data_IF_318138540706
#
_entry.id   IF_318138540706
#
_cell.length_a   1.000
_cell.length_b   1.000
_cell.length_c   1.000
_cell.angle_alpha   90.00
_cell.angle_beta   90.00
_cell.angle_gamma   90.00
#
_symmetry.space_group_name_H-M   'P 1'
#
loop_
_entity.id
_entity.type
_entity.pdbx_description
1 polymer ?
#
# COMPACT_ATOMS: atom_id res chain seq x y z
N UNK A 1 -27.80 38.97 4.13
CA UNK A 1 -26.42 39.16 3.21
C UNK A 1 -25.79 40.07 2.42
N UNK A 2 -25.08 40.87 2.49
CA UNK A 2 -24.19 42.05 1.67
C UNK A 2 -24.08 41.76 0.39
N UNK A 3 -24.23 42.00 -0.93
CA UNK A 3 -23.54 42.02 -2.27
C UNK A 3 -22.35 43.00 -1.94
N UNK A 4 -21.22 42.52 -2.31
CA UNK A 4 -20.09 43.12 -2.63
C UNK A 4 -19.29 42.27 -3.99
N UNK A 5 -18.92 43.56 -4.59
CA UNK A 5 -18.15 43.95 -5.35
C UNK A 5 -16.73 43.34 -5.47
N UNK A 6 -16.04 42.54 -6.09
CA UNK A 6 -14.62 42.48 -6.03
C UNK A 6 -13.49 42.43 -7.57
N UNK A 7 -12.61 43.34 -7.19
CA UNK A 7 -11.76 43.29 -8.55
C UNK A 7 -10.63 42.42 -7.90
N UNK A 8 -9.80 41.01 -8.63
CA UNK A 8 -8.76 40.57 -8.78
C UNK A 8 -7.90 40.53 -10.08
N UNK A 9 -6.80 40.94 -9.34
CA UNK A 9 -5.71 40.69 -10.84
C UNK A 9 -5.39 39.51 -10.75
N UNK A 10 -5.28 39.44 -12.04
CA UNK A 10 -4.79 38.22 -12.81
C UNK A 10 -4.41 36.84 -12.33
N UNK A 11 -2.80 37.54 -11.71
CA UNK A 11 -2.29 36.38 -11.32
C UNK A 11 -2.21 36.18 -9.67
N UNK A 12 -3.35 36.69 -9.35
CA UNK A 12 -4.26 36.46 -8.01
C UNK A 12 -5.19 35.72 -7.68
N UNK A 13 -5.83 35.52 -8.95
CA UNK A 13 -7.27 34.92 -8.93
C UNK A 13 -7.56 33.44 -8.25
N UNK A 14 -6.24 32.64 -8.46
CA UNK A 14 -6.42 31.33 -8.21
C UNK A 14 -5.71 31.16 -6.59
N UNK A 15 -5.22 32.13 -6.01
CA UNK A 15 -4.98 32.48 -4.90
C UNK A 15 -6.25 33.08 -3.68
N UNK A 16 -6.75 33.61 -4.66
CA UNK A 16 -7.73 34.44 -4.18
C UNK A 16 -8.99 33.00 -3.80
N UNK A 17 -9.24 32.89 -5.03
CA UNK A 17 -10.59 31.37 -5.12
C UNK A 17 -9.87 30.36 -3.82
N UNK A 18 -8.98 30.16 -4.04
CA UNK A 18 -8.52 29.25 -2.64
C UNK A 18 -8.68 29.73 -1.38
N UNK A 19 -8.38 31.07 -1.09
CA UNK A 19 -8.48 31.72 0.38
C UNK A 19 -10.17 31.95 0.82
N UNK A 20 -10.98 32.45 -0.46
CA UNK A 20 -12.50 32.63 -0.23
C UNK A 20 -13.25 31.59 -0.13
N UNK A 21 -12.42 30.38 -0.86
CA UNK A 21 -13.15 28.75 -1.18
C UNK A 21 -13.02 28.18 0.55
N UNK A 22 -11.88 28.15 0.68
CA UNK A 22 -11.49 27.48 2.34
C UNK A 22 -12.07 28.57 3.29
N UNK A 23 -12.61 29.51 3.08
CA UNK A 23 -13.06 30.80 3.97
C UNK A 23 -15.03 30.26 4.37
N UNK A 24 -15.18 29.76 3.21
CA UNK A 24 -16.22 28.95 3.32
C UNK A 24 -17.47 30.55 3.70
N UNK A 25 -17.24 31.44 3.28
CA UNK A 25 -18.42 33.01 3.76
C UNK A 25 -18.53 33.39 2.72
N UNK A 26 -18.50 33.37 1.46
CA UNK A 26 -19.19 33.63 0.16
C UNK A 26 -19.56 32.45 -0.96
N UNK A 27 -20.18 33.70 -1.11
CA UNK A 27 -21.26 32.93 -2.60
C UNK A 27 -20.91 33.59 -3.80
N UNK A 28 -21.07 32.95 -4.60
CA UNK A 28 -19.98 33.45 -6.44
C UNK A 28 -21.57 33.35 -6.75
N UNK A 29 -21.25 34.18 -7.33
CA UNK A 29 -23.08 34.80 -8.46
C UNK A 29 -22.32 34.62 -10.02
N UNK A 30 -23.36 33.63 -10.44
CA UNK A 30 -22.99 33.57 -12.22
C UNK A 30 -23.64 35.58 -13.00
N UNK A 31 -21.82 35.75 -13.55
CA UNK A 31 -22.10 36.45 -14.09
C UNK A 31 -22.61 37.13 -15.70
N UNK A 32 -22.32 35.20 -15.69
CA UNK A 32 -22.16 35.33 -17.65
C UNK A 32 -23.66 36.23 -17.83
N UNK A 33 -24.70 35.94 -17.27
CA UNK A 33 -26.21 36.56 -18.24
C UNK A 33 -25.95 37.74 -17.84
N UNK A 34 -24.60 38.93 -17.43
CA UNK A 34 -24.62 40.33 -17.17
C UNK A 34 -23.33 40.35 -17.99
N UNK A 35 -22.83 39.68 -18.67
CA UNK A 35 -20.93 40.24 -19.11
C UNK A 35 -21.02 41.54 -20.18
N UNK A 36 -22.08 41.44 -20.61
CA UNK A 36 -22.35 43.13 -21.45
C UNK A 36 -21.86 44.25 -21.12
N UNK A 37 -22.49 43.61 -19.46
CA UNK A 37 -21.91 45.13 -18.53
C UNK A 37 -20.34 45.77 -18.55
N UNK A 38 -19.86 44.22 -18.44
CA UNK A 38 -18.52 44.23 -17.87
C UNK A 38 -17.56 43.57 -19.23
N UNK A 39 -18.47 43.79 -20.26
CA UNK A 39 -17.72 43.63 -21.51
C UNK A 39 -15.62 44.50 -21.67
N UNK A 40 -16.20 45.59 -21.35
CA UNK A 40 -15.25 46.37 -21.81
C UNK A 40 -14.26 46.52 -20.48
N UNK A 41 -14.00 45.82 -19.17
CA UNK A 41 -13.40 46.56 -17.67
C UNK A 41 -12.49 44.72 -17.72
N UNK A 42 -13.75 43.53 -18.00
CA UNK A 42 -13.27 42.31 -17.39
C UNK A 42 -12.77 41.27 -18.52
N UNK A 43 -12.23 40.70 -18.59
CA UNK A 43 -11.74 39.84 -19.75
C UNK A 43 -11.72 38.26 -18.74
N UNK A 44 -12.77 37.40 -19.52
CA UNK A 44 -12.92 36.19 -18.76
C UNK A 44 -11.97 35.50 -19.03
N UNK A 45 -11.43 34.84 -17.59
CA UNK A 45 -10.75 33.90 -17.43
C UNK A 45 -11.00 32.38 -17.99
N UNK A 46 -10.61 31.82 -18.99
CA UNK A 46 -10.64 30.29 -19.23
C UNK A 46 -9.88 29.69 -18.76
N UNK A 47 -10.27 28.86 -17.98
CA UNK A 47 -9.36 27.53 -17.71
C UNK A 47 -9.39 26.88 -18.90
N UNK A 48 -7.63 26.19 -19.31
CA UNK A 48 -7.86 25.14 -20.51
C UNK A 48 -8.48 24.18 -19.72
N UNK A 49 -9.44 23.64 -21.03
CA UNK A 49 -9.80 21.91 -20.64
C UNK A 49 -8.64 21.14 -20.48
N UNK A 50 -7.50 21.58 -20.74
CA UNK A 50 -6.33 20.84 -21.00
C UNK A 50 -5.99 20.79 -19.16
N UNK A 51 -6.17 21.84 -18.34
CA UNK A 51 -5.56 21.34 -16.54
C UNK A 51 -6.64 21.04 -15.96
N UNK A 52 -8.15 20.93 -16.62
CA UNK A 52 -8.88 20.38 -16.01
C UNK A 52 -9.02 18.71 -16.13
N UNK A 53 -8.32 18.50 -17.12
CA UNK A 53 -8.35 16.99 -17.78
C UNK A 53 -7.30 16.68 -17.02
N UNK A 54 -6.29 17.55 -16.59
CA UNK A 54 -4.87 17.05 -16.46
C UNK A 54 -5.17 16.66 -14.92
N UNK A 55 -5.90 17.88 -14.07
CA UNK A 55 -6.36 17.66 -12.42
C UNK A 55 -7.05 16.18 -12.43
N UNK A 56 -8.03 15.74 -13.47
CA UNK A 56 -8.59 14.18 -12.68
C UNK A 56 -7.89 13.40 -13.07
N UNK A 57 -6.89 12.96 -14.76
CA UNK A 57 -5.97 12.46 -14.25
C UNK A 57 -5.21 12.43 -13.58
N UNK A 58 -4.31 12.87 -13.06
CA UNK A 58 -3.68 13.10 -11.86
C UNK A 58 -4.35 12.25 -10.17
N UNK A 59 -5.32 12.96 -9.87
CA UNK A 59 -5.99 12.23 -9.52
C UNK A 59 -6.65 10.75 -9.36
N UNK A 60 -6.73 10.13 -10.72
CA UNK A 60 -6.81 8.89 -11.40
C UNK A 60 -5.83 7.94 -10.62
N UNK A 61 -4.24 8.27 -11.03
CA UNK A 61 -3.41 7.88 -11.04
C UNK A 61 -3.29 7.69 -9.50
N UNK A 62 -3.26 9.15 -8.60
CA UNK A 62 -2.78 8.69 -7.11
C UNK A 62 -3.96 7.57 -6.55
N UNK A 63 -5.36 7.70 -6.80
CA UNK A 63 -6.29 6.80 -6.44
C UNK A 63 -6.12 5.38 -7.07
N UNK A 64 -5.23 4.98 -7.86
CA UNK A 64 -4.84 3.67 -8.25
C UNK A 64 -3.71 3.21 -7.99
N UNK A 65 -2.72 4.24 -7.88
CA UNK A 65 -1.41 3.67 -6.84
C UNK A 65 -2.01 3.13 -5.04
N UNK A 66 -2.89 4.10 -4.43
CA UNK A 66 -3.19 3.68 -3.21
C UNK A 66 -4.05 2.51 -3.10
N UNK A 67 -4.52 1.98 -4.35
CA UNK A 67 -5.36 1.09 -4.59
C UNK A 67 -4.11 -0.17 -4.64
N UNK A 68 -3.19 0.05 -5.48
CA UNK A 68 -2.16 -1.07 -5.80
C UNK A 68 -1.68 -1.45 -4.23
N UNK A 69 -1.48 -0.37 -3.68
CA UNK A 69 -0.60 -0.54 -2.16
C UNK A 69 -1.43 -1.23 -1.22
N UNK A 70 -2.80 -1.17 -1.20
CA UNK A 70 -3.60 -1.48 -0.33
C UNK A 70 -3.54 -0.38 0.89
N UNK A 71 -3.79 0.76 0.57
CA UNK A 71 -3.73 1.85 1.51
C UNK A 71 -5.16 2.21 1.20
N UNK A 72 -5.85 2.83 2.26
CA UNK A 72 -6.62 4.22 2.26
C UNK A 72 -5.92 5.03 3.45
N UNK A 73 -6.45 6.28 1.56
CA UNK A 73 -5.99 7.54 2.14
C UNK A 73 -6.66 8.12 3.68
N UNK A 74 -5.75 8.37 5.07
CA UNK A 74 -6.05 8.77 5.72
C UNK A 74 -6.76 10.22 5.51
N UNK A 75 -8.13 10.05 6.62
CA UNK A 75 -8.67 11.54 6.30
C UNK A 75 -8.49 12.17 7.49
N UNK A 76 -7.12 12.85 6.87
CA UNK A 76 -6.57 13.85 8.06
C UNK A 76 -7.54 15.14 6.95
N UNK A 77 -8.16 16.24 8.14
CA UNK A 77 -8.32 16.97 7.46
C UNK A 77 -7.08 17.83 7.80
N UNK A 78 -7.04 18.17 6.90
CA UNK A 78 -5.34 19.03 6.15
C UNK A 78 -5.58 20.20 6.73
N UNK A 79 -4.71 19.97 8.45
CA UNK A 79 -4.73 21.10 8.96
C UNK A 79 -3.91 22.60 7.82
N UNK A 80 -4.75 23.49 7.37
CA UNK A 80 -4.49 24.56 6.56
C UNK A 80 -3.42 24.52 5.56
N UNK A 81 -4.03 23.70 4.36
CA UNK A 81 -3.42 23.73 2.91
C UNK A 81 -2.60 25.25 2.76
N UNK A 82 -1.24 25.40 3.26
CA UNK A 82 -1.22 27.00 3.00
C UNK A 82 -1.45 27.39 1.76
N UNK A 83 -2.51 28.58 1.75
CA UNK A 83 -2.34 29.53 0.21
C UNK A 83 -1.30 30.10 -0.17
N UNK A 84 -0.88 28.67 -1.19
CA UNK A 84 0.71 29.13 -2.22
C UNK A 84 0.45 30.04 -2.99
N UNK A 85 1.37 30.94 -3.50
CA UNK A 85 1.18 31.62 -4.34
C UNK A 85 1.60 31.14 -5.93
N UNK A 86 1.33 29.54 -5.87
CA UNK A 86 1.77 28.70 -6.99
C UNK A 86 0.86 28.95 -7.94
N UNK A 87 0.98 28.68 -9.39
CA UNK A 87 -0.31 28.33 -10.09
C UNK A 87 -0.84 27.18 -10.29
N UNK A 88 -1.65 26.93 -10.78
CA UNK A 88 -2.19 25.30 -10.83
C UNK A 88 -1.75 25.04 -11.70
N UNK A 89 -1.00 24.98 -12.88
CA UNK A 89 -0.03 24.20 -13.58
C UNK A 89 1.15 23.74 -13.42
N UNK A 90 1.68 24.99 -12.33
CA UNK A 90 3.37 24.80 -11.48
C UNK A 90 2.86 23.21 -10.41
N UNK A 91 1.99 23.68 -9.83
CA UNK A 91 1.36 22.60 -8.67
C UNK A 91 0.92 21.09 -9.10
N UNK A 92 0.59 21.02 -10.27
CA UNK A 92 0.12 20.17 -10.95
C UNK A 92 1.45 18.85 -11.46
N UNK A 93 2.35 20.19 -12.00
CA UNK A 93 3.55 19.55 -12.57
C UNK A 93 4.32 18.89 -11.15
N UNK A 94 4.51 19.62 -10.57
CA UNK A 94 5.68 18.96 -9.25
C UNK A 94 4.37 17.67 -8.65
N UNK A 95 3.21 17.66 -8.54
CA UNK A 95 2.58 16.66 -8.23
C UNK A 95 2.85 15.55 -9.36
N UNK A 96 2.85 15.53 -10.30
CA UNK A 96 3.23 14.32 -11.16
C UNK A 96 4.44 14.19 -10.70
N UNK A 97 5.42 15.07 -10.82
CA UNK A 97 7.43 14.86 -10.87
C UNK A 97 7.39 13.68 -9.46
N UNK A 98 6.43 14.51 -8.40
CA UNK A 98 6.42 13.36 -7.20
C UNK A 98 6.10 12.40 -7.22
N UNK A 99 4.66 11.91 -7.91
CA UNK A 99 4.29 10.71 -7.89
C UNK A 99 4.71 9.82 -8.57
N UNK A 100 5.63 10.54 -9.95
CA UNK A 100 6.51 9.81 -10.72
C UNK A 100 7.66 9.16 -9.78
N UNK A 101 8.46 9.40 -9.36
CA UNK A 101 9.21 9.39 -8.49
C UNK A 101 9.21 8.27 -7.49
N UNK A 102 7.64 7.70 -7.00
CA UNK A 102 7.45 6.91 -5.75
C UNK A 102 7.91 5.68 -6.51
N UNK A 103 8.64 4.47 -6.11
CA UNK A 103 8.45 3.10 -6.12
C UNK A 103 7.11 2.19 -6.16
N UNK A 104 6.18 3.10 -6.60
CA UNK A 104 4.59 1.79 -6.24
C UNK A 104 4.64 0.41 -6.27
N UNK A 105 5.33 0.26 -7.90
CA UNK A 105 5.28 -1.06 -8.37
C UNK A 105 6.59 -1.96 -7.17
N UNK A 106 7.25 -1.78 -7.22
CA UNK A 106 8.32 -2.72 -6.30
C UNK A 106 7.79 -2.36 -4.59
N UNK A 107 7.03 -1.53 -4.53
CA UNK A 107 6.48 -1.34 -3.15
C UNK A 107 5.51 -2.56 -2.93
N UNK A 108 4.44 -2.52 -4.28
CA UNK A 108 3.19 -3.52 -4.03
C UNK A 108 3.42 -4.76 -4.18
N UNK A 109 4.84 -5.27 -4.33
CA UNK A 109 5.72 -6.64 -5.16
C UNK A 109 5.88 -7.01 -3.80
N UNK A 110 6.51 -5.90 -2.66
CA UNK A 110 6.97 -5.98 -1.07
C UNK A 110 5.68 -6.48 -0.57
N UNK A 111 4.39 -5.84 -0.81
CA UNK A 111 3.46 -6.09 0.21
C UNK A 111 2.88 -7.77 -0.40
N UNK A 112 2.79 -8.09 -1.73
CA UNK A 112 2.44 -9.24 -2.16
C UNK A 112 3.40 -10.32 -1.45
N UNK A 113 4.48 -10.07 -1.42
CA UNK A 113 5.54 -10.96 -0.70
C UNK A 113 5.61 -11.08 0.80
N UNK A 114 5.17 -10.32 1.50
CA UNK A 114 4.78 -10.07 3.25
C UNK A 114 3.70 -10.96 2.92
N UNK A 115 2.73 -10.32 2.25
CA UNK A 115 1.25 -11.29 2.53
C UNK A 115 1.45 -12.83 2.54
N UNK A 116 2.08 -13.34 1.48
CA UNK A 116 2.60 -14.65 0.99
C UNK A 116 3.59 -15.32 1.91
N UNK A 117 4.21 -14.45 3.07
CA UNK A 117 4.75 -15.19 3.86
C UNK A 117 4.01 -15.56 5.35
N UNK A 118 3.11 -14.29 5.68
CA UNK A 118 1.78 -14.21 6.90
C UNK A 118 1.01 -15.41 6.40
N UNK A 119 0.66 -15.43 5.25
CA UNK A 119 -0.17 -16.48 4.89
C UNK A 119 0.38 -17.83 4.94
N UNK A 120 1.62 -18.40 4.48
CA UNK A 120 2.62 -19.28 5.11
C UNK A 120 2.83 -19.62 6.65
N UNK A 121 3.46 -18.47 7.37
CA UNK A 121 3.53 -19.08 8.85
C UNK A 121 2.03 -19.16 9.43
N UNK A 122 1.11 -18.63 8.86
CA UNK A 122 -0.62 -18.47 9.57
C UNK A 122 -0.57 -20.21 8.83
N UNK A 123 -0.38 -20.53 8.24
CA UNK A 123 -0.81 -22.26 7.43
C UNK A 123 0.06 -23.21 8.00
N UNK A 124 1.47 -22.59 8.58
CA UNK A 124 2.17 -24.16 8.97
C UNK A 124 2.01 -23.56 10.74
N UNK A 125 1.38 -23.22 11.07
CA UNK A 125 1.02 -22.57 12.89
C UNK A 125 2.64 -22.76 13.61
N UNK A 126 3.37 -21.88 12.88
CA UNK A 126 4.47 -21.73 13.21
C UNK A 126 4.32 -20.00 14.19
N UNK A 127 4.81 -20.62 15.27
CA UNK A 127 4.39 -19.19 16.20
C UNK A 127 5.75 -18.60 16.08
N UNK A 128 5.41 -17.26 15.75
CA UNK A 128 6.34 -16.10 15.30
C UNK A 128 7.26 -16.20 16.69
N UNK A 129 8.55 -16.79 15.85
CA UNK A 129 9.59 -16.37 16.71
C UNK A 129 10.72 -15.26 16.55
N UNK A 130 10.49 -14.63 17.43
CA UNK A 130 11.15 -13.12 17.05
C UNK A 130 12.27 -13.26 16.03
N UNK A 131 12.13 -12.42 15.31
CA UNK A 131 13.41 -11.90 14.75
C UNK A 131 14.60 -12.90 13.96
N UNK A 132 13.87 -12.52 12.54
CA UNK A 132 15.04 -12.94 10.79
C UNK A 132 15.30 -11.38 11.11
N UNK A 133 16.70 -11.15 11.49
CA UNK A 133 17.24 -9.97 11.25
C UNK A 133 18.58 -10.18 10.71
N UNK A 134 18.63 -11.53 9.46
CA UNK A 134 20.18 -11.53 8.96
C UNK A 134 19.67 -11.75 7.54
N UNK A 135 20.92 -11.45 7.14
CA UNK A 135 21.38 -11.22 5.52
C UNK A 135 20.38 -10.43 4.50
N UNK A 136 20.27 -8.72 4.30
CA UNK A 136 20.23 -8.15 3.13
C UNK A 136 21.26 -8.30 2.58
N UNK A 137 22.00 -9.20 2.14
CA UNK A 137 23.06 -9.27 0.44
C UNK A 137 22.19 -8.16 0.03
N UNK A 138 23.65 -6.86 -0.95
CA UNK A 138 23.11 -6.44 -1.24
C UNK A 138 22.86 -6.60 -3.30
N UNK A 139 21.71 -7.60 -3.05
CA UNK A 139 21.54 -7.76 -4.46
C UNK A 139 19.98 -6.70 -5.37
N UNK A 140 20.39 -6.66 -6.51
CA UNK A 140 19.61 -5.59 -7.10
C UNK A 140 18.20 -6.12 -7.07
N UNK A 141 17.18 -5.21 -6.16
CA UNK A 141 15.74 -5.21 -5.67
C UNK A 141 15.08 -6.38 -6.86
N UNK A 142 15.14 -6.14 -8.10
CA UNK A 142 14.10 -6.67 -8.91
C UNK A 142 14.20 -8.18 -9.06
N UNK A 143 15.67 -8.76 -9.24
CA UNK A 143 16.24 -9.76 -9.05
C UNK A 143 16.04 -11.02 -7.60
N UNK A 144 15.93 -10.10 -6.48
CA UNK A 144 16.01 -10.65 -5.08
C UNK A 144 14.36 -10.53 -5.37
N UNK A 145 13.75 -10.07 -5.59
CA UNK A 145 11.89 -10.23 -5.65
C UNK A 145 11.36 -11.49 -6.70
N UNK A 146 11.81 -11.19 -7.66
CA UNK A 146 12.23 -11.77 -8.39
C UNK A 146 11.86 -13.59 -8.06
N UNK A 147 13.11 -13.61 -7.46
CA UNK A 147 13.70 -15.26 -6.60
C UNK A 147 12.88 -15.85 -5.62
N UNK A 148 12.60 -14.43 -4.65
CA UNK A 148 11.86 -15.01 -3.69
C UNK A 148 10.39 -15.35 -3.80
N UNK A 149 9.92 -14.50 -4.58
CA UNK A 149 8.65 -15.07 -5.21
C UNK A 149 8.47 -16.22 -6.39
N UNK A 150 9.44 -16.76 -6.72
CA UNK A 150 9.47 -18.36 -7.22
C UNK A 150 9.65 -19.27 -6.35
N UNK A 151 10.86 -18.64 -4.88
CA UNK A 151 10.79 -19.65 -3.99
C UNK A 151 9.46 -20.08 -3.10
N UNK A 152 8.90 -18.93 -2.36
CA UNK A 152 7.44 -19.07 -1.94
C UNK A 152 6.73 -19.71 -2.98
N UNK A 153 6.68 -19.80 -4.30
CA UNK A 153 5.40 -20.53 -4.54
C UNK A 153 5.80 -22.11 -4.84
N UNK A 154 6.67 -22.51 -4.67
CA UNK A 154 7.18 -23.64 -4.91
C UNK A 154 6.82 -24.18 -3.00
N UNK A 155 7.46 -23.51 -1.89
CA UNK A 155 6.97 -23.54 -0.79
C UNK A 155 5.60 -23.95 -0.51
N UNK A 156 4.39 -23.19 -1.78
CA UNK A 156 3.18 -22.96 -1.65
C UNK A 156 3.03 -24.83 -1.90
N UNK A 157 3.35 -24.95 -3.14
CA UNK A 157 3.37 -26.16 -3.77
C UNK A 157 3.55 -27.24 -2.78
N UNK A 158 4.71 -27.38 -2.53
CA UNK A 158 5.12 -28.55 -1.02
C UNK A 158 4.48 -28.78 -0.25
N UNK A 159 3.71 -27.37 0.53
CA UNK A 159 3.27 -27.37 1.74
C UNK A 159 1.45 -27.82 1.46
N UNK A 160 0.86 -27.76 -0.03
CA UNK A 160 -0.32 -28.33 -0.37
C UNK A 160 -0.17 -30.22 -0.50
N UNK A 161 0.90 -30.95 -0.10
CA UNK A 161 1.07 -32.11 -0.32
C UNK A 161 0.17 -32.95 0.69
N UNK A 162 -0.58 -33.90 0.33
CA UNK A 162 -1.15 -34.68 0.94
C UNK A 162 -0.59 -35.19 2.49
N UNK A 163 1.11 -34.88 2.50
CA UNK A 163 1.99 -35.32 3.39
C UNK A 163 1.91 -34.67 4.43
N UNK A 164 1.73 -33.06 4.37
CA UNK A 164 1.60 -32.49 5.29
C UNK A 164 0.35 -32.45 5.72
N UNK A 165 -0.56 -32.43 5.27
CA UNK A 165 -2.32 -33.03 6.40
C UNK A 165 -2.13 -33.93 7.19
N UNK A 166 -1.49 -35.23 7.00
CA UNK A 166 -0.97 -36.01 7.52
C UNK A 166 -0.34 -36.19 8.44
N UNK A 167 0.58 -35.54 8.43
CA UNK A 167 1.72 -34.40 9.26
C UNK A 167 1.53 -34.24 10.45
N UNK A 168 0.36 -32.82 10.11
CA UNK A 168 -0.74 -31.81 11.00
C UNK A 168 -1.98 -32.87 11.71
N UNK A 169 -2.24 -33.79 11.27
CA UNK A 169 -3.35 -34.74 11.91
C UNK A 169 -2.62 -35.44 13.18
N UNK A 170 -1.21 -36.35 12.56
CA UNK A 170 -0.87 -36.52 13.27
C UNK A 170 -0.31 -35.94 14.34
N UNK A 171 0.37 -34.16 14.35
CA UNK A 171 0.85 -33.34 15.44
C UNK A 171 -0.48 -33.18 16.55
N UNK A 172 -1.41 -32.76 15.51
CA UNK A 172 -2.71 -32.59 16.64
C UNK A 172 -3.22 -33.71 17.42
N UNK A 173 -3.28 -34.88 16.42
CA UNK A 173 -2.98 -36.68 17.58
C UNK A 173 -2.62 -36.63 18.72
N UNK A 174 -1.10 -36.18 18.41
CA UNK A 174 0.37 -36.25 19.33
C UNK A 174 -0.38 -34.91 20.52
N UNK A 175 -0.26 -33.72 19.95
CA UNK A 175 -0.70 -32.91 20.99
C UNK A 175 -1.81 -33.54 22.11
N UNK A 176 -2.76 -34.14 21.54
CA UNK A 176 -4.04 -34.75 22.44
C UNK A 176 -3.33 -35.67 23.34
N UNK A 177 -2.58 -36.42 22.99
CA UNK A 177 -2.22 -37.35 23.57
C UNK A 177 -1.98 -36.99 25.61
N UNK A 178 -2.34 -37.80 26.57
CA UNK A 178 -2.45 -37.18 27.42
C UNK A 178 -0.52 -37.62 28.12
N UNK A 179 0.20 -36.75 28.95
CA UNK A 179 1.45 -37.07 29.01
C UNK A 179 1.93 -38.39 29.66
N UNK A 180 0.78 -39.24 29.83
CA UNK A 180 1.63 -40.72 30.34
C UNK A 180 1.55 -41.24 29.04
N UNK A 181 1.14 -40.87 28.15
CA UNK A 181 1.02 -41.35 26.29
C UNK A 181 2.22 -40.87 25.80
N UNK A 182 2.18 -39.71 26.08
CA UNK A 182 3.24 -39.15 25.27
C UNK A 182 4.71 -39.34 25.66
N UNK A 183 4.89 -39.98 27.15
CA UNK A 183 6.19 -40.31 28.15
C UNK A 183 6.12 -42.02 27.11
N UNK A 184 5.24 -42.84 27.53
CA UNK A 184 5.41 -43.84 26.82
C UNK A 184 5.54 -44.27 25.13
N UNK A 185 5.39 -43.21 24.30
CA UNK A 185 5.85 -42.94 22.76
C UNK A 185 7.26 -42.43 22.79
N UNK A 186 7.40 -41.58 23.67
CA UNK A 186 9.18 -40.96 23.61
C UNK A 186 9.49 -42.06 24.20
N UNK A 187 9.90 -43.42 25.16
CA UNK A 187 10.58 -44.30 25.30
C UNK A 187 10.43 -45.32 23.90
N UNK A 188 9.58 -45.63 23.92
CA UNK A 188 9.25 -46.78 22.22
C UNK A 188 10.25 -46.06 21.14
N UNK A 189 10.22 -44.80 21.04
CA UNK A 189 10.86 -43.98 19.68
C UNK A 189 12.60 -44.30 20.38
N UNK A 190 12.81 -43.52 21.05
CA UNK A 190 14.39 -44.35 21.67
C UNK A 190 15.23 -45.54 22.05
N UNK A 191 13.98 -46.93 22.13
CA UNK A 191 14.41 -47.87 21.86
C UNK A 191 14.29 -48.35 20.78
N UNK A 192 13.97 -47.37 19.27
CA UNK A 192 13.75 -47.68 17.87
C UNK A 192 15.09 -46.92 17.22
N UNK A 193 14.89 -46.00 18.23
CA UNK A 193 16.78 -45.43 17.66
C UNK A 193 17.99 -45.59 18.26
N UNK A 194 17.98 -46.58 19.49
CA UNK A 194 18.70 -47.63 19.39
C UNK A 194 19.17 -48.52 18.75
N UNK A 195 18.54 -49.32 18.23
CA UNK A 195 17.87 -50.29 17.17
C UNK A 195 18.57 -50.17 16.00
N UNK A 196 17.99 -48.66 15.40
CA UNK A 196 18.96 -48.38 14.29
C UNK A 196 20.47 -47.95 14.04
N UNK A 197 20.79 -47.50 15.28
CA UNK A 197 22.30 -47.38 15.52
C UNK A 197 22.90 -48.27 15.71
N UNK A 198 22.56 -49.47 16.67
CA UNK A 198 23.31 -50.82 16.41
C UNK A 198 23.17 -51.44 15.32
N UNK A 199 22.26 -51.34 14.48
CA UNK A 199 22.25 -52.23 12.85
C UNK A 199 23.25 -50.76 11.60
N UNK A 200 23.62 -50.18 12.16
CA UNK A 200 24.51 -49.20 11.58
C UNK A 200 25.76 -49.54 12.04
N UNK A 201 26.46 -50.04 12.98
CA UNK A 201 27.35 -50.26 13.56
C UNK A 201 27.54 -52.02 13.31
N UNK A 202 26.39 -52.52 13.07
CA UNK A 202 27.09 -53.62 12.40
C UNK A 202 26.89 -53.98 11.00
N UNK A 203 27.55 -53.35 10.26
CA UNK A 203 27.81 -52.77 8.61
C UNK A 203 28.97 -52.13 8.51
#
# INVERSE_FOLDING_TARGET
MRKLEALVLEDHIDAALRFLGNAGVVQFIDMEQRSEIWKSVLVPLETPIKTLNRCSDILSKIETSFKELGLEPEEDIAKDIPVTKEQTEELLTKVEQRHAKLPIKDLAVCLMIISKVDRLIASLEIAPETTLTEALEEKPVDKALAEMTEELSEIEKTTTLPALTKRKALMKEIRGLTTEKKAKLGERLEKIADIDKKLLTMR
#
